data_IF_727252567286
#
_entry.id   IF_727252567286
#
_cell.length_a   1.000
_cell.length_b   1.000
_cell.length_c   1.000
_cell.angle_alpha   90.00
_cell.angle_beta   90.00
_cell.angle_gamma   90.00
#
_symmetry.space_group_name_H-M   'P 1'
#
loop_
_entity.id
_entity.type
_entity.pdbx_description
1 polymer ?
#
# COMPACT_ATOMS: atom_id res chain seq x y z
N UNK A 1 15.51 5.43 -22.29
CA UNK A 1 14.49 5.30 -21.08
C UNK A 1 13.43 4.67 -21.45
N UNK A 2 13.18 4.22 -22.47
CA UNK A 2 11.66 3.38 -22.35
C UNK A 2 12.50 1.71 -22.02
N UNK A 3 13.69 1.81 -22.13
CA UNK A 3 14.63 0.59 -22.06
C UNK A 3 14.85 0.12 -20.50
N UNK A 4 14.58 1.62 -19.55
CA UNK A 4 15.09 1.50 -18.08
C UNK A 4 13.55 0.87 -18.11
N UNK A 5 12.67 1.48 -17.88
CA UNK A 5 11.05 1.32 -17.62
C UNK A 5 11.00 -0.50 -18.00
N UNK A 6 11.24 -0.29 -19.05
CA UNK A 6 10.82 -1.76 -19.28
C UNK A 6 11.39 -3.02 -18.33
N UNK A 7 12.74 -3.26 -18.40
CA UNK A 7 13.70 -3.36 -16.92
C UNK A 7 13.16 -3.23 -15.89
N UNK A 8 12.74 -2.24 -15.66
CA UNK A 8 12.28 -2.08 -13.57
C UNK A 8 10.94 -2.65 -13.63
N UNK A 9 9.69 -2.90 -15.08
CA UNK A 9 8.92 -3.26 -14.76
C UNK A 9 8.97 -4.53 -14.46
N UNK A 10 9.98 -5.27 -15.28
CA UNK A 10 10.11 -7.20 -15.05
C UNK A 10 10.54 -7.15 -13.31
N UNK A 11 11.95 -6.54 -13.34
CA UNK A 11 12.02 -6.47 -11.78
C UNK A 11 11.30 -5.91 -10.77
N UNK A 12 10.08 -5.29 -11.19
CA UNK A 12 9.05 -5.27 -10.17
C UNK A 12 8.38 -6.57 -10.12
N UNK A 13 8.17 -6.94 -10.85
CA UNK A 13 7.22 -8.38 -11.29
C UNK A 13 7.58 -9.53 -10.85
N UNK A 14 9.17 -9.91 -10.57
CA UNK A 14 9.77 -10.49 -10.19
C UNK A 14 10.26 -10.54 -8.97
N UNK A 15 11.16 -9.45 -8.98
CA UNK A 15 11.98 -9.47 -7.48
C UNK A 15 11.16 -8.35 -6.65
N UNK A 16 11.10 -8.12 -7.37
CA UNK A 16 10.12 -6.56 -6.49
C UNK A 16 8.87 -7.06 -5.62
N UNK A 17 7.88 -8.20 -6.15
CA UNK A 17 6.93 -8.46 -5.50
C UNK A 17 7.17 -8.88 -4.46
N UNK A 18 8.43 -9.41 -4.11
CA UNK A 18 8.89 -10.34 -3.14
C UNK A 18 9.09 -9.21 -1.93
N UNK A 19 10.13 -8.57 -2.32
CA UNK A 19 10.26 -7.53 -1.43
C UNK A 19 9.66 -6.80 -1.22
N UNK A 20 8.16 -6.54 -1.54
CA UNK A 20 7.24 -5.31 -1.43
C UNK A 20 6.33 -6.08 -0.44
N UNK A 21 6.07 -7.63 -0.41
CA UNK A 21 5.73 -8.31 0.42
C UNK A 21 6.34 -8.21 1.71
N UNK A 22 7.36 -8.23 1.37
CA UNK A 22 8.76 -8.46 2.58
C UNK A 22 7.48 -6.57 3.30
N UNK A 23 8.07 -5.79 2.77
CA UNK A 23 8.27 -4.53 3.52
C UNK A 23 6.86 -4.38 4.02
N UNK A 24 5.56 -4.71 3.20
CA UNK A 24 4.42 -4.33 3.71
C UNK A 24 4.02 -4.96 4.82
N UNK A 25 4.30 -6.24 5.33
CA UNK A 25 4.67 -6.73 6.46
C UNK A 25 5.42 -6.25 7.50
N UNK A 26 6.17 -5.67 7.37
CA UNK A 26 7.14 -4.71 8.45
C UNK A 26 6.70 -3.46 8.74
N UNK A 27 5.61 -2.96 7.72
CA UNK A 27 5.08 -1.68 7.70
C UNK A 27 4.10 -1.78 9.00
N UNK A 28 3.09 -3.07 8.16
CA UNK A 28 2.03 -3.18 8.93
C UNK A 28 2.28 -3.86 10.84
N UNK A 29 3.51 -4.20 10.38
CA UNK A 29 4.18 -4.52 12.02
C UNK A 29 4.16 -3.15 12.81
N UNK A 30 4.75 -2.24 12.11
CA UNK A 30 5.14 -1.16 13.06
C UNK A 30 3.38 -0.01 13.35
N UNK A 31 2.62 -0.34 12.46
CA UNK A 31 1.45 -0.02 12.42
C UNK A 31 0.58 -0.97 13.57
N UNK A 32 0.97 -1.93 13.80
CA UNK A 32 0.14 -2.60 14.81
C UNK A 32 0.78 -2.55 16.39
N UNK A 33 2.12 -1.70 16.62
CA UNK A 33 3.07 -1.74 17.39
C UNK A 33 2.18 -0.50 17.60
N UNK A 34 1.99 0.84 16.93
CA UNK A 34 1.57 2.09 17.50
C UNK A 34 0.51 1.90 17.99
N UNK A 35 -1.01 1.11 17.04
CA UNK A 35 -1.86 1.24 17.99
C UNK A 35 -1.97 0.42 19.16
N UNK A 36 -1.55 -0.26 19.16
CA UNK A 36 -1.10 -1.28 20.64
C UNK A 36 -0.41 -0.16 22.02
N UNK A 37 0.45 0.43 21.41
CA UNK A 37 1.15 1.61 22.65
C UNK A 37 0.12 2.38 22.36
N UNK A 38 -0.99 3.33 21.81
CA UNK A 38 -1.69 4.14 22.06
C UNK A 38 -1.98 4.50 23.18
N UNK A 39 -1.88 5.61 23.95
CA UNK A 39 -2.54 5.63 25.40
C UNK A 39 -3.91 5.89 25.63
N UNK A 40 -4.69 5.82 24.99
CA UNK A 40 -5.89 6.22 24.91
C UNK A 40 -6.65 4.90 23.67
N UNK A 41 -8.09 4.88 23.61
CA UNK A 41 -8.68 4.18 22.77
C UNK A 41 -8.65 4.31 20.97
N UNK A 42 -8.18 3.49 20.73
CA UNK A 42 -7.33 3.55 19.33
C UNK A 42 -8.53 3.84 18.32
N UNK A 43 -8.31 4.63 17.50
CA UNK A 43 -9.19 5.20 16.11
C UNK A 43 -8.26 4.56 14.97
N UNK A 44 -9.05 3.16 14.31
CA UNK A 44 -8.37 2.85 12.99
C UNK A 44 -7.96 3.81 12.33
N UNK A 45 -9.12 4.57 12.45
CA UNK A 45 -8.84 5.55 11.07
C UNK A 45 -7.33 6.42 10.83
N UNK A 46 -7.49 6.87 12.30
CA UNK A 46 -5.69 7.39 12.03
C UNK A 46 -4.83 6.77 12.12
N UNK A 47 -4.38 5.65 11.98
CA UNK A 47 -3.44 4.86 11.35
C UNK A 47 -3.76 4.80 9.79
N UNK A 48 -4.99 5.10 9.19
CA UNK A 48 -5.29 4.66 8.20
C UNK A 48 -5.08 6.12 7.24
N UNK A 49 -5.29 7.10 8.01
CA UNK A 49 -5.18 8.06 7.63
C UNK A 49 -3.46 8.52 7.49
N UNK A 50 -2.58 7.75 8.41
CA UNK A 50 -1.50 8.08 8.07
C UNK A 50 -1.04 7.25 7.36
N UNK A 51 -1.08 6.48 6.73
CA UNK A 51 -0.22 5.26 6.01
C UNK A 51 -0.91 6.33 4.54
N UNK A 52 -2.01 6.51 4.64
CA UNK A 52 -2.38 7.78 2.93
C UNK A 52 -1.65 8.68 3.10
N UNK A 53 -1.83 9.67 3.99
CA UNK A 53 -0.95 11.07 4.28
C UNK A 53 0.82 10.51 3.69
N UNK A 54 0.96 9.26 4.58
CA UNK A 54 2.34 9.00 4.40
C UNK A 54 2.93 8.79 3.12
N UNK A 55 2.08 8.28 2.40
CA UNK A 55 2.38 7.72 0.82
C UNK A 55 2.71 8.79 0.04
N UNK A 56 1.54 9.85 0.30
CA UNK A 56 1.69 11.66 -0.91
C UNK A 56 2.25 11.63 -0.67
N UNK A 57 2.94 12.35 0.76
CA UNK A 57 4.24 13.48 1.41
C UNK A 57 5.58 12.23 0.91
N UNK A 58 5.57 11.40 0.84
CA UNK A 58 6.45 10.28 0.04
C UNK A 58 6.75 10.47 -1.02
N UNK A 59 5.78 10.61 -2.33
CA UNK A 59 5.65 10.39 -3.25
C UNK A 59 5.91 11.86 -3.35
N UNK A 60 5.52 13.46 -2.50
CA UNK A 60 5.60 14.42 -3.31
C UNK A 60 6.95 15.16 -2.72
N UNK A 61 7.77 14.15 -1.97
CA UNK A 61 9.44 14.85 -1.79
C UNK A 61 10.00 14.19 -2.80
N UNK A 62 9.40 12.82 -3.54
CA UNK A 62 10.66 12.28 -4.22
C UNK A 62 10.07 13.18 -5.90
N UNK A 63 8.87 13.50 -6.06
CA UNK A 63 8.98 13.56 -7.44
C UNK A 63 8.64 15.33 -7.76
N UNK A 64 8.00 16.10 -6.32
CA UNK A 64 7.30 17.10 -6.39
C UNK A 64 6.18 17.01 -6.44
N UNK A 65 5.39 18.52 -6.03
CA UNK A 65 4.04 18.33 -5.63
C UNK A 65 2.92 18.00 -6.26
N UNK A 66 3.26 18.34 -7.81
CA UNK A 66 2.21 18.04 -8.91
C UNK A 66 2.41 16.51 -9.05
N UNK A 67 3.48 16.16 -9.64
CA UNK A 67 3.71 15.05 -10.03
C UNK A 67 3.71 13.92 -9.23
N UNK A 68 4.15 14.13 -7.78
CA UNK A 68 3.83 13.38 -6.44
C UNK A 68 2.38 12.93 -6.50
N UNK A 69 1.43 14.19 -6.36
CA UNK A 69 0.11 13.68 -6.43
C UNK A 69 -0.63 13.11 -7.67
N UNK A 70 -0.29 12.90 -8.59
CA UNK A 70 -0.86 12.17 -9.91
C UNK A 70 -0.10 10.44 -9.42
N UNK A 71 1.35 10.56 -9.42
CA UNK A 71 1.86 9.33 -8.99
C UNK A 71 1.54 8.70 -7.77
N UNK A 72 0.94 9.30 -6.58
CA UNK A 72 0.05 8.88 -5.41
C UNK A 72 -1.08 7.93 -6.24
N UNK A 73 -1.54 9.04 -6.42
CA UNK A 73 -3.24 8.51 -7.19
C UNK A 73 -3.18 7.19 -7.89
N UNK A 74 -2.10 7.41 -9.06
CA UNK A 74 -1.96 5.57 -9.35
C UNK A 74 -1.24 4.72 -8.85
N UNK A 75 -0.11 5.23 -8.14
CA UNK A 75 0.17 3.83 -7.71
C UNK A 75 -1.16 3.44 -6.75
N UNK A 76 -1.80 4.10 -6.19
CA UNK A 76 -2.81 3.72 -4.95
C UNK A 76 -4.11 2.65 -6.16
N UNK A 77 -4.40 3.11 -7.33
CA UNK A 77 -5.20 2.70 -8.38
C UNK A 77 -4.68 1.55 -9.06
N UNK A 78 -3.12 1.22 -8.69
CA UNK A 78 -2.89 0.37 -9.65
C UNK A 78 -2.86 -0.66 -8.71
N UNK A 79 -2.60 -0.28 -7.26
CA UNK A 79 -2.59 -1.48 -6.46
C UNK A 79 -3.82 -1.57 -6.00
N UNK A 80 -4.90 -1.37 -6.11
CA UNK A 80 -6.44 -1.69 -5.89
C UNK A 80 -6.75 -2.85 -6.96
N UNK A 81 -6.28 -2.31 -8.32
CA UNK A 81 -6.45 -3.71 -9.59
C UNK A 81 -5.45 -4.44 -9.23
N UNK A 82 -4.39 -4.69 -8.76
CA UNK A 82 -3.99 -6.06 -8.45
C UNK A 82 -4.54 -6.66 -7.44
N UNK A 83 -4.75 -5.94 -6.05
CA UNK A 83 -5.39 -6.75 -5.53
C UNK A 83 -6.70 -6.83 -5.39
N UNK A 84 -7.73 -6.84 -6.15
CA UNK A 84 -9.12 -6.97 -6.85
C UNK A 84 -8.71 -9.24 -6.47
N UNK A 85 -7.97 -9.73 -6.83
CA UNK A 85 -8.37 -10.73 -7.01
C UNK A 85 -8.43 -11.56 -5.59
N UNK A 86 -7.17 -11.17 -5.00
CA UNK A 86 -6.87 -11.55 -3.64
C UNK A 86 -7.90 -10.84 -2.80
N UNK A 87 -8.63 -9.69 -2.99
CA UNK A 87 -9.76 -9.09 -2.36
C UNK A 87 -11.03 -10.51 -2.57
N UNK A 88 -11.02 -10.89 -3.60
CA UNK A 88 -12.32 -11.21 -3.92
C UNK A 88 -12.28 -13.23 -3.18
N UNK A 89 -10.77 -13.63 -3.48
CA UNK A 89 -10.45 -14.29 -2.75
C UNK A 89 -10.47 -14.29 -1.77
N UNK A 90 -10.44 -13.39 -0.62
CA UNK A 90 -10.74 -13.43 0.64
C UNK A 90 -12.12 -13.17 0.96
N UNK A 91 -12.89 -12.72 0.08
CA UNK A 91 -14.49 -12.49 0.27
C UNK A 91 -15.15 -13.93 0.63
N UNK A 92 -14.45 -14.71 -0.40
CA UNK A 92 -15.03 -16.20 -1.37
C UNK A 92 -14.71 -16.99 0.36
N UNK A 93 -13.55 -16.72 0.79
CA UNK A 93 -12.93 -17.77 2.07
C UNK A 93 -13.55 -17.47 2.93
N UNK A 94 -14.17 -16.39 3.52
CA UNK A 94 -14.91 -16.01 4.41
C UNK A 94 -16.73 -16.85 4.82
N UNK A 95 -16.64 -17.14 2.95
CA UNK A 95 -18.55 -16.91 2.74
C UNK A 95 -18.92 -15.90 3.19
N UNK A 96 -20.57 -16.18 3.09
CA UNK A 96 -21.33 -14.98 3.19
C UNK A 96 -21.31 -14.70 4.82
N UNK A 97 -21.44 -13.72 4.61
CA UNK A 97 -21.50 -12.87 6.24
C UNK A 97 -22.43 -13.38 6.79
N UNK A 98 -22.71 -13.36 8.33
CA UNK A 98 -23.32 -13.75 8.99
C UNK A 98 -24.19 -13.31 9.23
N UNK A 99 -25.53 -13.86 9.16
CA UNK A 99 -26.77 -13.06 9.03
C UNK A 99 -26.92 -12.39 10.56
#
# INVERSE_FOLDING_TARGET
MSNEFDMESEWITELGKARSDEYTEKILAFVQELEKSAPEPFLPLLTDLALARTLIVHLVIRYGPERGMTEARDAFESTLEQMKPLLEKMKSRKGPPPQ
#
